data_IF_201026602179
#
_entry.id   IF_201026602179
#
_cell.length_a   1.000
_cell.length_b   1.000
_cell.length_c   1.000
_cell.angle_alpha   90.00
_cell.angle_beta   90.00
_cell.angle_gamma   90.00
#
_symmetry.space_group_name_H-M   'P 1'
#
loop_
_entity.id
_entity.type
_entity.pdbx_description
1 polymer ?
#
# COMPACT_ATOMS: atom_id res chain seq x y z
N UNK A 1 -6.31 -11.95 -68.75
CA UNK A 1 -8.04 -11.89 -68.31
C UNK A 1 -7.95 -13.38 -67.60
N UNK A 2 -7.69 -12.94 -66.05
CA UNK A 2 -8.08 -13.03 -64.63
C UNK A 2 -7.51 -14.53 -64.29
N UNK A 3 -7.00 -14.88 -62.85
CA UNK A 3 -8.14 -14.53 -62.32
C UNK A 3 -7.17 -15.12 -60.85
N UNK A 4 -7.24 -14.06 -59.96
CA UNK A 4 -6.61 -14.13 -58.42
C UNK A 4 -7.26 -15.40 -58.19
N UNK A 5 -6.56 -16.36 -57.27
CA UNK A 5 -6.33 -17.60 -56.15
C UNK A 5 -5.41 -17.63 -56.21
N UNK A 6 -4.47 -17.51 -54.75
CA UNK A 6 -4.46 -17.92 -53.05
C UNK A 6 -3.35 -18.91 -53.25
N UNK A 7 -2.20 -18.26 -52.07
CA UNK A 7 -1.63 -19.33 -51.24
C UNK A 7 -0.86 -18.52 -50.36
N UNK A 8 -1.54 -17.48 -50.14
CA UNK A 8 -0.71 -16.81 -48.76
C UNK A 8 -0.51 -17.75 -47.56
N UNK A 9 0.16 -18.78 -47.38
CA UNK A 9 0.33 -19.93 -46.25
C UNK A 9 0.76 -18.63 -45.40
N UNK A 10 -0.15 -18.48 -44.87
CA UNK A 10 0.13 -18.09 -42.73
C UNK A 10 1.15 -18.32 -42.31
N UNK A 11 2.27 -16.95 -42.33
CA UNK A 11 2.64 -17.03 -41.04
C UNK A 11 1.67 -16.81 -39.51
N UNK A 12 2.04 -18.24 -39.02
CA UNK A 12 1.68 -18.00 -37.41
C UNK A 12 3.00 -17.83 -36.85
N UNK A 13 3.60 -16.72 -36.73
CA UNK A 13 4.82 -16.63 -35.48
C UNK A 13 3.89 -16.85 -34.41
N UNK A 14 4.63 -17.95 -33.94
CA UNK A 14 4.69 -18.42 -32.16
C UNK A 14 5.28 -17.44 -31.44
N UNK A 15 4.62 -15.98 -31.41
CA UNK A 15 5.17 -14.59 -30.46
C UNK A 15 5.20 -15.43 -29.10
N UNK A 16 6.31 -15.99 -28.27
CA UNK A 16 6.70 -16.08 -26.87
C UNK A 16 5.92 -15.21 -25.73
N UNK A 17 4.58 -15.93 -25.66
CA UNK A 17 3.92 -15.06 -24.33
C UNK A 17 4.98 -13.76 -23.37
N UNK A 18 5.09 -13.42 -24.01
CA UNK A 18 6.21 -12.01 -23.07
C UNK A 18 5.36 -11.91 -22.08
N UNK A 19 5.75 -12.49 -20.04
CA UNK A 19 4.98 -12.32 -19.37
C UNK A 19 4.22 -11.14 -19.06
N UNK A 20 2.79 -11.23 -18.86
CA UNK A 20 2.42 -9.95 -17.97
C UNK A 20 2.62 -10.23 -16.48
N UNK A 21 3.71 -9.50 -16.54
CA UNK A 21 3.99 -9.34 -14.88
C UNK A 21 4.40 -8.08 -14.80
N UNK A 22 3.86 -7.06 -14.46
CA UNK A 22 4.17 -5.63 -14.75
C UNK A 22 3.45 -4.58 -14.03
N UNK A 23 1.78 -5.01 -13.04
CA UNK A 23 1.31 -4.17 -12.30
C UNK A 23 0.73 -4.71 -11.22
N UNK A 24 1.43 -5.87 -11.15
CA UNK A 24 0.48 -6.58 -9.61
C UNK A 24 1.58 -6.60 -8.67
N UNK A 25 2.24 -5.94 -8.44
CA UNK A 25 3.44 -5.39 -7.80
C UNK A 25 3.31 -4.45 -7.00
N UNK A 26 1.95 -4.07 -6.04
CA UNK A 26 1.61 -3.64 -4.77
C UNK A 26 2.64 -3.19 -3.55
N UNK A 27 3.78 -3.82 -3.71
CA UNK A 27 4.85 -3.57 -3.13
C UNK A 27 5.26 -2.31 -2.14
N UNK A 28 4.28 -1.17 -2.99
CA UNK A 28 4.70 0.32 -2.68
C UNK A 28 2.90 0.71 -1.69
N UNK A 29 2.23 -0.61 -1.25
CA UNK A 29 0.57 -0.12 -1.13
C UNK A 29 1.03 -0.62 0.51
N UNK A 30 2.16 -1.26 0.61
CA UNK A 30 2.74 -1.28 2.04
C UNK A 30 2.85 -0.60 3.00
N UNK A 31 3.95 0.47 2.37
CA UNK A 31 3.77 1.82 2.97
C UNK A 31 2.45 2.59 3.72
N UNK A 32 2.34 2.38 4.84
CA UNK A 32 1.24 3.61 5.89
C UNK A 32 0.69 4.68 5.09
N UNK A 33 2.22 5.38 5.11
CA UNK A 33 2.45 7.04 3.90
C UNK A 33 1.59 6.59 2.46
N UNK A 34 1.56 6.20 1.79
CA UNK A 34 1.00 5.76 0.39
C UNK A 34 -0.53 5.13 0.56
N UNK A 35 -0.28 4.11 1.61
CA UNK A 35 -1.78 3.85 1.88
C UNK A 35 -2.87 4.95 2.18
N UNK A 36 -2.32 5.92 3.24
CA UNK A 36 -3.11 7.21 3.72
C UNK A 36 -3.64 7.87 2.39
N UNK A 37 -2.51 8.32 1.49
CA UNK A 37 -2.51 8.99 -0.06
C UNK A 37 -3.86 8.52 -0.64
N UNK A 38 -3.42 7.05 -0.77
CA UNK A 38 -4.75 6.28 -1.39
C UNK A 38 -5.81 6.31 -1.41
N UNK A 39 -6.37 6.38 0.13
CA UNK A 39 -7.51 6.75 1.02
C UNK A 39 -7.88 8.12 0.86
N UNK A 40 -7.31 9.18 0.90
CA UNK A 40 -7.61 10.33 0.84
C UNK A 40 -8.47 10.32 -0.71
N UNK A 41 -7.47 10.34 -1.63
CA UNK A 41 -7.92 9.91 -2.92
C UNK A 41 -8.85 9.40 -3.31
N UNK A 42 -9.20 8.29 -2.93
CA UNK A 42 -10.53 7.49 -2.92
C UNK A 42 -11.94 8.38 -2.76
N UNK A 43 -11.48 9.11 -0.79
CA UNK A 43 -12.67 9.89 -0.19
C UNK A 43 -12.73 10.93 -1.26
N UNK A 44 -11.40 11.85 -1.96
CA UNK A 44 -12.06 12.78 -2.89
C UNK A 44 -13.10 12.07 -4.11
N UNK A 45 -12.44 11.24 -4.94
CA UNK A 45 -13.17 10.75 -5.88
C UNK A 45 -14.55 10.20 -5.49
N UNK A 46 -15.29 9.53 -4.71
CA UNK A 46 -16.26 9.11 -4.27
C UNK A 46 -16.89 10.73 -3.79
N UNK A 47 -16.44 11.34 -3.31
CA UNK A 47 -17.47 12.63 -3.10
C UNK A 47 -17.94 13.59 -4.04
N UNK A 48 -16.98 13.21 -5.18
CA UNK A 48 -16.66 13.88 -6.36
C UNK A 48 -17.87 13.20 -7.50
N UNK A 49 -17.27 11.97 -7.77
CA UNK A 49 -17.70 11.29 -8.43
C UNK A 49 -19.10 10.09 -8.21
N UNK A 50 -19.22 9.74 -7.19
CA UNK A 50 -19.39 8.84 -6.59
C UNK A 50 -19.07 7.41 -6.80
N UNK A 51 -18.21 7.45 -6.85
CA UNK A 51 -17.47 6.30 -7.33
C UNK A 51 -16.76 5.43 -6.02
N UNK A 52 -16.94 4.60 -5.78
CA UNK A 52 -15.98 3.91 -5.02
C UNK A 52 -14.82 2.62 -5.39
N UNK A 53 -13.99 3.20 -5.74
CA UNK A 53 -12.74 2.27 -6.54
C UNK A 53 -12.03 1.32 -5.56
N UNK A 54 -11.90 -0.12 -5.78
CA UNK A 54 -11.42 -0.69 -4.68
C UNK A 54 -10.08 -0.91 -4.77
N UNK A 55 -9.30 -0.95 -3.55
CA UNK A 55 -8.04 -1.51 -3.40
C UNK A 55 -7.45 -3.16 -4.07
N UNK A 56 -8.25 -3.61 -4.15
CA UNK A 56 -8.06 -5.36 -4.58
C UNK A 56 -7.71 -4.88 -6.49
N UNK A 57 -8.18 -3.92 -6.77
CA UNK A 57 -8.29 -3.95 -8.50
C UNK A 57 -7.18 -3.63 -8.91
N UNK A 58 -6.60 -4.60 -10.43
CA UNK A 58 -5.52 -4.86 -10.59
C UNK A 58 -5.28 -3.25 -11.42
N UNK A 59 -6.20 -2.45 -11.91
CA UNK A 59 -5.85 -1.28 -12.59
C UNK A 59 -6.04 0.13 -11.32
N UNK A 60 -5.76 -0.06 -10.02
CA UNK A 60 -6.42 0.63 -9.31
C UNK A 60 -5.52 1.89 -9.52
N UNK A 61 -4.18 1.90 -9.97
CA UNK A 61 -3.39 3.29 -9.93
C UNK A 61 -3.82 3.85 -11.44
N UNK A 62 -4.55 3.05 -12.10
CA UNK A 62 -4.94 3.75 -13.46
C UNK A 62 -6.00 4.36 -13.34
N UNK A 63 -7.45 3.96 -12.91
CA UNK A 63 -8.39 4.32 -11.98
C UNK A 63 -8.13 5.45 -11.53
N UNK A 64 -7.62 5.77 -10.67
CA UNK A 64 -6.86 7.13 -9.58
C UNK A 64 -6.55 8.13 -10.56
N UNK A 65 -5.56 8.07 -11.40
CA UNK A 65 -5.39 8.48 -12.58
C UNK A 65 -6.21 9.17 -13.31
N UNK A 66 -7.15 8.25 -14.01
CA UNK A 66 -8.31 8.67 -15.02
C UNK A 66 -9.14 9.88 -14.04
N UNK A 67 -9.29 9.12 -12.79
CA UNK A 67 -10.32 10.18 -12.11
C UNK A 67 -10.01 11.63 -12.08
N UNK A 68 -8.26 11.38 -11.85
CA UNK A 68 -8.11 12.84 -11.22
C UNK A 68 -7.84 14.31 -12.50
N UNK A 69 -7.29 12.93 -13.55
CA UNK A 69 -7.66 13.92 -14.58
C UNK A 69 -8.69 14.46 -15.18
N UNK A 70 -9.74 14.29 -14.42
CA UNK A 70 -10.78 14.62 -14.79
C UNK A 70 -11.78 15.69 -13.40
N UNK A 71 -11.12 15.82 -12.30
CA UNK A 71 -11.75 16.18 -11.20
C UNK A 71 -11.23 17.63 -10.98
N UNK A 72 -11.92 18.33 -10.37
CA UNK A 72 -11.84 19.90 -9.85
C UNK A 72 -11.00 20.05 -9.15
N UNK A 73 -10.36 18.73 -8.34
CA UNK A 73 -9.27 19.31 -7.20
C UNK A 73 -8.15 19.13 -7.90
N UNK A 74 -7.33 20.63 -7.35
CA UNK A 74 -5.90 20.67 -8.24
C UNK A 74 -4.88 19.94 -8.00
N UNK A 75 -4.83 19.68 -6.26
CA UNK A 75 -4.27 18.84 -5.46
C UNK A 75 -4.21 16.83 -5.67
N UNK A 76 -5.48 16.74 -6.81
CA UNK A 76 -5.68 15.40 -6.80
C UNK A 76 -4.33 14.79 -7.79
N UNK A 77 -4.29 15.36 -9.03
CA UNK A 77 -3.06 15.05 -9.75
C UNK A 77 -1.83 15.03 -9.38
N UNK A 78 -1.29 15.77 -8.24
CA UNK A 78 0.20 16.03 -7.52
C UNK A 78 0.53 14.71 -6.67
N UNK A 79 -1.00 14.52 -6.10
CA UNK A 79 -0.86 13.31 -4.98
C UNK A 79 -0.65 11.90 -5.79
N UNK A 80 -1.50 11.83 -7.19
CA UNK A 80 -1.50 10.58 -7.45
C UNK A 80 0.20 10.19 -8.93
N UNK A 81 0.68 11.56 -8.78
CA UNK A 81 2.10 11.20 -9.59
C UNK A 81 2.89 11.18 -8.19
N UNK A 82 3.29 11.33 -6.67
CA UNK A 82 3.75 10.33 -6.16
C UNK A 82 3.59 9.37 -6.00
N UNK A 83 2.22 8.87 -6.46
CA UNK A 83 1.93 7.35 -5.97
C UNK A 83 2.45 6.51 -7.44
N UNK A 84 2.90 6.89 -8.36
CA UNK A 84 3.09 6.72 -9.52
C UNK A 84 4.66 6.33 -9.25
N UNK A 85 5.48 7.14 -8.79
CA UNK A 85 6.63 7.73 -8.44
C UNK A 85 7.12 6.40 -7.46
N UNK A 86 6.17 6.49 -6.17
CA UNK A 86 6.35 5.19 -5.45
C UNK A 86 6.26 3.85 -6.03
N UNK A 87 5.73 3.76 -6.32
CA UNK A 87 5.36 2.63 -7.54
C UNK A 87 6.42 1.74 -7.87
N UNK A 88 6.70 2.91 -9.14
CA UNK A 88 8.44 2.58 -9.69
C UNK A 88 9.25 2.41 -8.92
N UNK A 89 9.50 3.29 -7.86
CA UNK A 89 10.55 3.22 -7.09
C UNK A 89 10.76 1.55 -6.16
N UNK A 90 9.58 1.16 -6.02
CA UNK A 90 9.35 -0.34 -5.07
C UNK A 90 10.00 -1.21 -6.27
N UNK A 91 9.96 -1.24 -7.47
CA UNK A 91 10.34 -2.02 -8.36
C UNK A 91 11.52 -2.05 -8.66
N UNK A 92 12.30 -0.72 -8.19
CA UNK A 92 13.92 -0.73 -8.05
C UNK A 92 14.60 -1.34 -7.08
N UNK A 93 13.59 -1.34 -5.70
CA UNK A 93 14.56 -2.25 -4.55
C UNK A 93 14.52 -3.24 -4.76
N UNK A 94 13.84 -4.04 -5.38
CA UNK A 94 13.78 -5.89 -5.72
C UNK A 94 15.37 -6.33 -6.50
N UNK A 95 15.50 -5.14 -6.99
CA UNK A 95 16.81 -5.45 -8.55
C UNK A 95 18.11 -5.69 -7.31
N UNK A 96 18.77 -4.95 -6.13
CA UNK A 96 19.68 -5.17 -5.45
C UNK A 96 19.59 -6.37 -4.46
N UNK A 97 20.93 -7.22 -4.79
CA UNK A 97 21.20 -8.55 -3.87
C UNK A 97 21.61 -7.45 -2.43
N UNK A 98 20.81 -7.36 -1.19
CA UNK A 98 21.14 -7.16 0.18
C UNK A 98 22.78 -7.58 0.74
N UNK A 99 23.60 -6.90 0.71
CA UNK A 99 24.89 -7.19 1.29
C UNK A 99 24.24 -7.93 2.75
N UNK A 100 24.48 -8.99 3.42
CA UNK A 100 24.22 -9.63 4.72
C UNK A 100 24.69 -8.40 5.64
N UNK A 101 24.77 -7.94 6.47
CA UNK A 101 25.13 -7.23 7.49
C UNK A 101 24.56 -7.39 9.00
N UNK A 102 25.39 -8.37 9.33
CA UNK A 102 25.55 -8.66 10.81
C UNK A 102 24.22 -8.94 11.72
N UNK A 103 24.13 -10.09 12.77
CA UNK A 103 23.96 -10.23 14.10
C UNK A 103 23.51 -9.51 14.61
N UNK A 104 22.27 -9.43 15.29
CA UNK A 104 21.87 -8.82 16.12
C UNK A 104 21.87 -10.18 17.32
N UNK A 105 22.56 -10.33 18.03
CA UNK A 105 22.53 -11.28 19.66
C UNK A 105 21.80 -11.25 20.30
N UNK A 106 20.59 -11.99 20.30
CA UNK A 106 19.77 -12.08 21.17
C UNK A 106 20.24 -12.47 22.94
N UNK A 107 20.29 -11.74 23.72
CA UNK A 107 20.52 -11.87 25.02
C UNK A 107 19.06 -12.06 25.64
N UNK A 108 18.76 -13.61 25.53
CA UNK A 108 17.76 -13.74 26.71
C UNK A 108 17.91 -13.75 28.23
N UNK A 109 17.30 -12.67 28.63
CA UNK A 109 16.95 -12.55 30.10
C UNK A 109 15.37 -13.21 30.63
N UNK A 110 15.91 -14.29 31.17
CA UNK A 110 15.14 -15.14 32.08
C UNK A 110 14.21 -14.52 33.14
N UNK A 111 13.07 -14.71 33.24
CA UNK A 111 12.96 -14.84 34.50
C UNK A 111 13.20 -15.45 36.04
N UNK A 112 13.72 -15.49 36.84
CA UNK A 112 13.35 -15.89 38.17
C UNK A 112 13.40 -15.25 39.23
N UNK A 113 11.77 -15.62 40.00
CA UNK A 113 11.97 -15.03 40.92
C UNK A 113 12.37 -14.95 42.45
N UNK A 114 12.75 -13.77 42.94
CA UNK A 114 12.97 -14.04 44.94
C UNK A 114 12.44 -12.16 45.37
N UNK A 115 10.95 -12.65 46.32
CA UNK A 115 10.65 -11.74 46.94
C UNK A 115 11.75 -11.73 48.40
N UNK A 116 11.43 -10.72 49.12
CA UNK A 116 11.35 -9.35 49.61
C UNK A 116 11.59 -8.36 50.38
N UNK A 117 11.54 -7.09 49.85
CA UNK A 117 11.56 -5.88 50.62
C UNK A 117 11.27 -4.78 50.38
N UNK A 118 10.06 -3.61 50.54
CA UNK A 118 9.55 -2.75 50.05
C UNK A 118 9.82 -1.22 50.04
N UNK A 119 9.75 -0.71 49.04
CA UNK A 119 8.99 0.78 48.91
C UNK A 119 8.78 1.76 47.78
N UNK A 120 7.73 2.44 48.20
CA UNK A 120 5.78 2.33 47.66
C UNK A 120 5.87 2.31 46.68
N UNK A 121 4.74 2.21 45.99
CA UNK A 121 3.52 2.38 45.42
C UNK A 121 3.35 4.09 45.31
N UNK A 122 3.36 4.60 44.11
CA UNK A 122 2.09 5.73 43.93
C UNK A 122 1.25 5.41 42.75
N UNK A 123 0.18 4.62 43.59
CA UNK A 123 -1.25 4.50 43.33
C UNK A 123 -2.08 5.41 41.89
N UNK A 124 -2.32 4.27 41.12
CA UNK A 124 -3.18 4.83 40.21
C UNK A 124 -4.61 4.58 40.65
N UNK A 125 -5.03 5.68 40.80
CA UNK A 125 -6.45 5.78 41.31
C UNK A 125 -7.85 5.63 40.32
N UNK A 126 -8.01 4.46 39.64
CA UNK A 126 -8.89 4.61 38.98
C UNK A 126 -10.81 5.42 39.31
N UNK A 127 -10.49 6.72 38.77
CA UNK A 127 -11.83 7.44 39.30
C UNK A 127 -12.98 6.89 38.94
N UNK A 128 -13.98 6.07 40.08
CA UNK A 128 -15.46 5.35 39.99
C UNK A 128 -16.56 6.86 40.00
N UNK A 129 -17.03 7.40 38.85
CA UNK A 129 -17.76 8.17 38.97
C UNK A 129 -19.02 6.99 39.22
N UNK A 130 -20.11 7.88 40.64
CA UNK A 130 -21.16 7.22 40.79
C UNK A 130 -22.21 8.91 41.45
N UNK A 131 -23.17 8.90 40.11
CA UNK A 131 -23.95 9.67 40.12
C UNK A 131 -23.46 11.50 40.66
N UNK A 132 -22.34 11.53 39.64
CA UNK A 132 -22.75 13.24 39.46
C UNK A 132 -21.89 14.13 40.50
N UNK A 133 -20.78 13.25 41.49
CA UNK A 133 -19.71 14.07 42.31
C UNK A 133 -18.66 13.22 42.31
N UNK A 134 -17.64 14.60 42.09
CA UNK A 134 -16.17 13.84 42.56
C UNK A 134 -15.80 13.67 44.06
N UNK A 135 -15.22 12.61 44.30
CA UNK A 135 -14.83 12.16 45.71
C UNK A 135 -13.43 11.64 45.85
N UNK A 136 -12.42 12.53 46.48
CA UNK A 136 -10.99 12.64 46.18
C UNK A 136 -10.31 11.51 47.19
#
# INVERSE_FOLDING_TARGET
MSIFTDLLKVQRLTMPKKTENNFQDRSWLIDRSNLTRVRSIRKSILAEFGVDIQLSQSDLLEQLHRYASKSRDLNLPPMIDHLIDASHSSLAKLSLPKPSTKAIEQSYHHQQEVSPKPKPATNKKAQRIYRGQLVN
#
